data_IF_746581102941
#
_entry.id   IF_746581102941
#
_cell.length_a   1.000
_cell.length_b   1.000
_cell.length_c   1.000
_cell.angle_alpha   90.00
_cell.angle_beta   90.00
_cell.angle_gamma   90.00
#
_symmetry.space_group_name_H-M   'P 1'
#
loop_
_entity.id
_entity.type
_entity.pdbx_description
1 polymer ?
#
# COMPACT_ATOMS: atom_id res chain seq x y z
N UNK A 1 17.96 2.51 16.77
CA UNK A 1 17.92 2.41 15.60
C UNK A 1 17.54 3.92 15.02
N UNK A 2 17.73 4.92 14.27
CA UNK A 2 17.05 6.09 14.06
C UNK A 2 15.86 5.90 13.39
N UNK A 3 15.04 6.55 14.23
CA UNK A 3 13.58 6.39 14.05
C UNK A 3 13.69 7.20 12.20
N UNK A 4 13.02 6.18 11.50
CA UNK A 4 13.00 5.98 9.77
C UNK A 4 11.82 7.09 9.60
N UNK A 5 11.31 8.12 10.33
CA UNK A 5 10.27 9.04 10.07
C UNK A 5 9.18 8.23 9.18
N UNK A 6 8.49 7.18 9.12
CA UNK A 6 7.65 6.45 8.81
C UNK A 6 6.37 5.86 9.18
N UNK A 7 5.37 5.76 8.73
CA UNK A 7 4.27 5.63 9.01
C UNK A 7 3.89 3.97 8.00
N UNK A 8 2.59 3.89 8.71
CA UNK A 8 1.67 2.64 8.11
C UNK A 8 0.55 2.47 8.59
N UNK A 9 -0.35 2.42 6.82
CA UNK A 9 -2.05 2.70 7.46
C UNK A 9 -2.25 1.35 6.84
N UNK A 10 -3.02 0.21 7.58
CA UNK A 10 -3.69 -0.95 7.03
C UNK A 10 -4.62 -0.99 6.54
N UNK A 11 -5.64 -1.40 5.92
CA UNK A 11 -6.79 -1.22 5.02
C UNK A 11 -7.23 -2.97 4.97
N UNK A 12 -8.95 -3.15 5.81
CA UNK A 12 -9.31 -4.54 4.75
C UNK A 12 -10.47 -3.89 4.77
N UNK A 13 -10.82 -4.55 3.80
CA UNK A 13 -12.00 -4.71 3.04
C UNK A 13 -13.21 -5.86 3.28
N UNK A 14 -14.65 -5.95 2.97
CA UNK A 14 -15.50 -6.74 3.51
C UNK A 14 -15.20 -7.87 2.68
N UNK A 15 -14.33 -7.40 1.20
CA UNK A 15 -14.22 -8.18 0.05
C UNK A 15 -13.06 -9.68 0.01
N UNK A 16 -12.72 -9.56 1.68
CA UNK A 16 -11.43 -10.31 1.77
C UNK A 16 -9.66 -9.78 1.77
N UNK A 17 -9.91 -8.55 1.13
CA UNK A 17 -8.89 -7.99 0.50
C UNK A 17 -8.32 -6.88 1.50
N UNK A 18 -7.36 -6.34 1.71
CA UNK A 18 -6.78 -5.37 2.44
C UNK A 18 -5.41 -4.49 1.68
N UNK A 19 -5.09 -3.59 1.89
CA UNK A 19 -3.92 -2.53 1.48
C UNK A 19 -2.60 -2.48 2.70
N UNK A 20 -1.83 -2.36 2.66
CA UNK A 20 -0.48 -1.64 3.18
C UNK A 20 0.35 -0.06 2.89
N UNK A 21 -0.37 0.73 3.09
CA UNK A 21 -0.18 2.04 2.85
C UNK A 21 1.26 2.62 3.55
N UNK A 22 2.48 3.01 3.21
CA UNK A 22 3.61 3.07 3.54
C UNK A 22 4.23 4.26 3.32
N UNK A 23 5.00 4.93 4.07
CA UNK A 23 6.00 6.17 3.46
C UNK A 23 6.89 5.99 4.83
N UNK A 24 8.25 5.84 4.38
CA UNK A 24 9.54 6.16 5.29
C UNK A 24 10.34 6.53 4.58
N UNK A 25 11.30 7.57 4.85
CA UNK A 25 12.99 7.62 4.12
C UNK A 25 13.05 6.91 3.25
N UNK A 26 13.28 5.51 3.41
CA UNK A 26 13.62 4.62 2.54
C UNK A 26 13.10 3.76 1.63
N UNK A 27 11.64 4.24 1.64
CA UNK A 27 10.38 3.73 0.70
C UNK A 27 10.75 4.23 -0.48
N UNK A 28 9.65 3.74 -1.51
CA UNK A 28 10.05 4.03 -3.30
C UNK A 28 9.26 5.57 -3.03
N UNK A 29 10.19 6.67 -2.74
CA UNK A 29 9.92 8.41 -3.37
C UNK A 29 9.66 8.71 -1.88
N UNK A 30 9.79 8.05 -0.55
CA UNK A 30 9.70 8.34 1.01
C UNK A 30 10.09 10.03 1.04
N UNK A 31 11.66 10.10 0.52
CA UNK A 31 12.14 11.62 0.52
C UNK A 31 11.56 12.48 -0.18
N UNK A 32 10.79 12.34 -1.00
CA UNK A 32 10.02 12.93 -1.66
C UNK A 32 8.32 13.31 -1.33
N UNK A 33 8.10 12.95 -0.21
CA UNK A 33 6.85 12.71 0.08
C UNK A 33 5.81 11.89 -0.57
N UNK A 34 6.21 10.82 -1.43
CA UNK A 34 5.41 9.93 -2.10
C UNK A 34 5.05 8.22 -0.63
N UNK A 35 4.21 7.76 -1.65
CA UNK A 35 3.66 6.85 -0.84
C UNK A 35 4.33 5.67 -1.69
N UNK A 36 3.80 4.30 -1.04
CA UNK A 36 3.89 2.71 -1.59
C UNK A 36 2.25 1.82 -1.50
N UNK A 37 1.87 1.13 -1.82
CA UNK A 37 0.98 0.34 -1.99
C UNK A 37 1.20 -0.92 -1.87
N UNK A 38 0.97 -1.83 -1.29
CA UNK A 38 0.86 -3.12 -1.42
C UNK A 38 -0.79 -4.11 -0.90
N UNK A 39 -1.24 -4.76 -1.73
CA UNK A 39 -2.68 -5.66 -1.49
C UNK A 39 -2.09 -6.61 -0.60
N UNK A 40 -2.98 -6.67 0.74
CA UNK A 40 -2.93 -8.12 1.84
C UNK A 40 -4.33 -8.98 1.29
N UNK A 41 -3.79 -9.91 1.31
CA UNK A 41 -4.96 -11.00 1.62
C UNK A 41 -5.74 -11.05 2.78
N UNK A 42 -6.89 -12.20 2.74
CA UNK A 42 -7.88 -12.27 4.39
C UNK A 42 -6.72 -12.46 5.61
N UNK A 43 -5.99 -12.94 5.33
CA UNK A 43 -4.85 -13.29 6.57
C UNK A 43 -3.78 -11.81 6.87
N UNK A 44 -3.97 -10.82 6.27
CA UNK A 44 -3.04 -9.63 6.07
C UNK A 44 -1.89 -9.62 5.95
N UNK A 45 -1.36 -10.99 4.68
CA UNK A 45 -0.05 -11.63 3.97
C UNK A 45 -0.20 -10.97 2.82
N UNK A 46 0.90 -10.69 2.54
CA UNK A 46 0.83 -9.46 0.62
C UNK A 46 0.78 -10.83 -0.11
N UNK A 47 -0.21 -9.94 -0.73
CA UNK A 47 -0.79 -10.77 -1.84
C UNK A 47 -0.62 -10.17 -3.36
N UNK A 48 0.66 -11.39 -4.08
CA UNK A 48 1.07 -11.08 -5.31
C UNK A 48 0.08 -11.10 -6.18
N UNK A 49 -1.12 -12.27 -6.35
CA UNK A 49 -1.93 -12.76 -7.43
C UNK A 49 -2.73 -12.31 -7.42
N UNK A 50 -3.12 -11.25 -7.74
CA UNK A 50 -4.04 -10.04 -7.92
C UNK A 50 -3.93 -9.31 -9.15
N UNK A 51 -5.27 -9.02 -10.01
CA UNK A 51 -5.53 -7.74 -11.38
C UNK A 51 -4.35 -6.66 -11.00
N UNK A 52 -4.57 -6.10 -9.89
CA UNK A 52 -4.65 -5.15 -9.29
C UNK A 52 -2.77 -5.03 -9.85
N UNK A 53 -1.93 -5.30 -9.34
CA UNK A 53 -0.25 -5.75 -8.97
C UNK A 53 0.42 -6.93 -8.53
N UNK A 54 1.43 -7.27 -9.31
CA UNK A 54 1.87 -8.39 -8.92
C UNK A 54 3.18 -8.18 -7.57
N UNK A 55 3.12 -7.02 -7.58
CA UNK A 55 4.41 -6.56 -6.85
C UNK A 55 3.96 -4.84 -5.98
N UNK A 56 4.63 -4.73 -5.11
CA UNK A 56 4.52 -3.24 -4.18
C UNK A 56 4.43 -2.12 -5.23
N UNK A 57 3.72 -0.77 -5.16
CA UNK A 57 3.62 0.32 -5.59
C UNK A 57 3.97 0.99 -5.23
N UNK A 58 5.20 1.72 -5.92
CA UNK A 58 6.05 2.97 -5.00
C UNK A 58 5.45 4.14 -5.65
N UNK A 59 5.81 5.17 -5.35
CA UNK A 59 6.08 6.36 -5.83
C UNK A 59 4.73 7.35 -6.12
N UNK A 60 3.98 6.87 -5.12
CA UNK A 60 2.61 7.60 -5.37
C UNK A 60 2.21 8.65 -4.36
N UNK A 61 1.18 9.33 -5.16
CA UNK A 61 0.86 11.02 -4.88
C UNK A 61 -0.71 10.21 -3.91
N UNK A 62 -1.02 10.54 -2.74
CA UNK A 62 -2.16 10.39 -2.32
C UNK A 62 -3.22 10.31 -3.27
N UNK A 63 -3.86 11.18 -4.24
CA UNK A 63 -4.72 10.70 -5.09
C UNK A 63 -4.02 9.28 -5.63
N UNK A 64 -3.57 9.23 -6.40
CA UNK A 64 -3.29 7.29 -6.46
C UNK A 64 -3.49 6.57 -5.83
N UNK A 65 -3.02 6.62 -4.49
CA UNK A 65 -3.11 5.74 -3.22
C UNK A 65 -4.77 5.31 -3.24
N UNK A 66 -5.52 6.88 -3.21
CA UNK A 66 -6.48 6.64 -2.95
C UNK A 66 -7.98 6.04 -3.89
N UNK A 67 -7.28 6.14 -5.23
CA UNK A 67 -7.60 5.40 -6.73
C UNK A 67 -7.29 3.82 -5.97
N UNK A 68 -5.77 3.08 -6.04
CA UNK A 68 -5.58 1.97 -5.92
C UNK A 68 -6.57 1.25 -5.04
N UNK A 69 -6.74 2.33 -3.28
CA UNK A 69 -7.21 1.41 -2.20
C UNK A 69 -8.96 1.08 -2.63
N UNK A 70 -9.66 2.48 -3.51
CA UNK A 70 -10.82 2.05 -4.51
C UNK A 70 -10.88 0.48 -5.53
N UNK A 71 -9.93 0.70 -6.21
CA UNK A 71 -9.81 -0.58 -6.77
C UNK A 71 -9.43 -2.10 -5.98
N UNK A 72 -8.56 -2.05 -4.98
CA UNK A 72 -8.59 -3.27 -3.76
C UNK A 72 -9.99 -3.41 -3.41
N UNK A 73 -11.07 -2.44 -2.85
CA UNK A 73 -12.22 -2.62 -2.20
C UNK A 73 -12.89 -3.15 -3.33
N UNK A 74 -12.49 -3.66 -4.57
CA UNK A 74 -13.66 -3.65 -5.91
C UNK A 74 -13.37 -5.31 -6.20
N UNK A 75 -11.77 -5.70 -5.91
CA UNK A 75 -11.31 -6.90 -5.55
C UNK A 75 -12.58 -7.96 -5.79
#
# INVERSE_FOLDING_TARGET
MPEQNGYQLVYQFDNGYGASVVKHDFSYGGKNGKYEVAVLDNEGSLCYDTPITSDVIGYLTTSEVDKILVNISHL
#
